data_IF_260560280028
#
_entry.id   IF_260560280028
#
_cell.length_a   1.000
_cell.length_b   1.000
_cell.length_c   1.000
_cell.angle_alpha   90.00
_cell.angle_beta   90.00
_cell.angle_gamma   90.00
#
_symmetry.space_group_name_H-M   'P 1'
#
loop_
_entity.id
_entity.type
_entity.pdbx_description
1 polymer ?
#
# COMPACT_ATOMS: atom_id res chain seq x y z
N UNK A 1 -18.87 3.80 15.34
CA UNK A 1 -18.18 3.42 13.78
C UNK A 1 -18.86 3.16 13.06
N UNK A 2 -18.78 3.36 11.82
CA UNK A 2 -19.43 3.92 10.84
C UNK A 2 -19.13 2.40 10.29
N UNK A 3 -19.89 1.58 9.69
CA UNK A 3 -20.09 0.44 9.27
C UNK A 3 -19.19 0.92 7.28
N UNK A 4 -18.12 -0.04 7.35
CA UNK A 4 -17.51 0.36 5.86
C UNK A 4 -18.31 -0.48 4.60
N UNK A 5 -19.39 -0.96 4.62
CA UNK A 5 -20.22 -1.63 3.76
C UNK A 5 -21.51 -1.16 3.86
N UNK A 6 -22.12 -0.09 2.82
CA UNK A 6 -23.47 0.16 2.74
C UNK A 6 -24.12 -1.09 1.36
N UNK A 7 -25.12 -1.36 1.63
CA UNK A 7 -26.17 -1.87 1.02
C UNK A 7 -27.60 -0.65 0.09
N UNK A 8 -27.48 -0.62 -1.43
CA UNK A 8 -28.03 0.65 -1.62
C UNK A 8 -29.25 -0.41 -2.76
N UNK A 9 -30.00 0.27 -3.12
CA UNK A 9 -31.03 -0.18 -4.10
C UNK A 9 -30.33 0.37 -5.29
N UNK A 10 -30.21 -0.45 -6.38
CA UNK A 10 -30.02 0.09 -8.01
C UNK A 10 -31.07 -0.58 -9.07
N UNK A 11 -30.68 0.03 -9.64
CA UNK A 11 -31.65 -0.22 -10.81
C UNK A 11 -30.50 -1.10 -12.22
N UNK A 12 -31.01 -2.01 -12.49
CA UNK A 12 -30.55 -2.86 -13.59
C UNK A 12 -31.33 -3.33 -14.90
N UNK A 13 -30.12 -2.46 -15.69
CA UNK A 13 -30.51 -2.79 -17.33
C UNK A 13 -29.79 -4.21 -17.75
N UNK A 14 -30.34 -5.08 -18.62
CA UNK A 14 -29.89 -6.43 -19.27
C UNK A 14 -30.37 -6.22 -20.15
N UNK A 15 -30.04 -6.71 -21.65
CA UNK A 15 -30.63 -7.37 -22.85
C UNK A 15 -32.54 -7.24 -22.84
N UNK A 16 -32.76 -8.45 -21.79
CA UNK A 16 -34.22 -8.46 -21.53
C UNK A 16 -34.88 -7.02 -20.51
N UNK A 17 -34.38 -6.09 -20.25
CA UNK A 17 -35.28 -4.97 -20.03
C UNK A 17 -34.54 -4.52 -18.45
N UNK A 18 -35.02 -3.56 -17.94
CA UNK A 18 -35.33 -2.90 -16.62
C UNK A 18 -35.80 -3.95 -15.73
N UNK A 19 -34.48 -4.24 -14.59
CA UNK A 19 -35.03 -4.40 -12.97
C UNK A 19 -34.27 -3.71 -11.78
N UNK A 20 -34.83 -3.90 -10.44
CA UNK A 20 -34.48 -3.04 -9.53
C UNK A 20 -33.49 -4.32 -8.68
N UNK A 21 -32.68 -4.18 -7.63
CA UNK A 21 -31.99 -5.16 -7.18
C UNK A 21 -31.10 -4.00 -6.01
N UNK A 22 -30.51 -5.07 -5.13
CA UNK A 22 -29.35 -4.46 -3.74
C UNK A 22 -27.94 -4.36 -4.52
N UNK A 23 -27.27 -3.52 -3.70
CA UNK A 23 -25.48 -3.93 -3.78
C UNK A 23 -25.09 -3.51 -2.66
N UNK A 24 -24.04 -4.21 -2.31
CA UNK A 24 -23.36 -3.66 -1.23
C UNK A 24 -22.09 -2.78 -1.88
N UNK A 25 -21.65 -1.80 -1.05
CA UNK A 25 -20.56 -0.67 -1.87
C UNK A 25 -19.80 -0.40 -0.78
N UNK A 26 -18.75 -0.31 -0.81
CA UNK A 26 -17.99 0.41 0.30
C UNK A 26 -18.33 1.71 0.34
N UNK A 27 -18.00 1.89 1.78
CA UNK A 27 -18.33 3.61 2.02
C UNK A 27 -17.24 4.35 2.12
N UNK A 28 -17.28 5.15 1.36
CA UNK A 28 -15.67 6.58 1.47
C UNK A 28 -16.46 7.83 2.81
N UNK A 29 -15.66 7.79 3.29
CA UNK A 29 -15.74 9.68 4.28
C UNK A 29 -14.57 9.78 4.31
N UNK A 30 -14.71 11.28 4.75
CA UNK A 30 -13.93 12.29 4.70
C UNK A 30 -13.03 11.52 6.27
N UNK A 31 -11.84 11.67 6.30
CA UNK A 31 -10.88 11.06 7.08
C UNK A 31 -9.73 12.21 7.43
N UNK A 32 -10.40 13.49 8.52
CA UNK A 32 -9.54 14.50 9.25
C UNK A 32 -8.55 14.15 9.82
N UNK A 33 -6.98 14.81 9.59
CA UNK A 33 -5.87 13.87 10.35
C UNK A 33 -5.44 14.96 11.00
N UNK A 34 -5.19 15.27 12.06
CA UNK A 34 -5.34 16.50 13.25
C UNK A 34 -4.18 16.31 14.39
N UNK A 35 -3.04 17.11 14.19
CA UNK A 35 -1.77 16.66 14.96
C UNK A 35 -1.64 18.24 15.79
N UNK A 36 -1.58 17.58 16.98
CA UNK A 36 -1.49 18.92 18.44
C UNK A 36 -2.54 20.05 18.19
N UNK A 37 -3.63 19.92 17.91
CA UNK A 37 -5.01 21.19 17.58
C UNK A 37 -5.01 21.55 16.42
N UNK A 38 -4.30 21.19 15.14
CA UNK A 38 -4.29 21.43 13.96
C UNK A 38 -4.68 19.88 12.82
N UNK A 39 -5.16 20.74 11.80
CA UNK A 39 -5.68 19.83 10.74
C UNK A 39 -4.69 19.88 10.14
N UNK A 40 -3.81 18.80 9.62
CA UNK A 40 -2.55 18.54 8.83
C UNK A 40 -3.22 17.65 7.47
N UNK A 41 -4.20 17.25 7.08
CA UNK A 41 -4.84 16.49 5.57
C UNK A 41 -5.81 16.17 6.08
N UNK A 42 -7.13 16.10 5.07
CA UNK A 42 -7.78 15.27 5.38
C UNK A 42 -8.07 14.36 3.86
N UNK A 43 -8.32 13.19 4.28
CA UNK A 43 -8.43 12.04 2.74
C UNK A 43 -9.61 11.20 3.07
N UNK A 44 -10.16 11.16 1.37
CA UNK A 44 -11.30 10.74 1.58
C UNK A 44 -11.12 8.79 1.57
N UNK A 45 -11.60 8.09 2.13
CA UNK A 45 -11.52 6.87 2.98
C UNK A 45 -12.37 5.82 3.32
N UNK A 46 -12.15 4.32 3.65
CA UNK A 46 -12.99 3.55 4.66
C UNK A 46 -12.91 3.66 6.07
N UNK A 47 -14.03 3.65 6.57
CA UNK A 47 -13.95 4.02 7.65
C UNK A 47 -13.93 3.06 9.06
N UNK A 48 -12.39 1.77 8.37
CA UNK A 48 -12.27 0.77 9.00
C UNK A 48 -10.20 1.31 9.13
N UNK A 49 -10.16 0.14 10.01
CA UNK A 49 -8.61 0.21 11.13
C UNK A 49 -7.78 1.58 10.65
N UNK A 50 -8.96 2.77 11.90
CA UNK A 50 -9.07 4.10 11.37
C UNK A 50 -7.20 4.57 12.18
N UNK A 51 -6.95 3.68 13.62
CA UNK A 51 -6.20 3.81 13.87
C UNK A 51 -4.37 3.15 13.33
N UNK A 52 -4.79 2.56 12.51
CA UNK A 52 -3.35 1.99 11.58
C UNK A 52 -3.53 3.05 10.61
N UNK A 53 -4.81 3.40 10.17
CA UNK A 53 -4.23 4.31 9.16
C UNK A 53 -3.53 5.58 10.11
N UNK A 54 -3.98 6.17 10.31
CA UNK A 54 -3.42 7.69 11.23
C UNK A 54 -1.94 7.36 11.42
N UNK A 55 -1.57 6.27 12.39
CA UNK A 55 0.26 5.98 11.97
C UNK A 55 1.21 5.97 11.32
N UNK A 56 0.12 5.16 10.39
CA UNK A 56 0.75 4.87 8.80
C UNK A 56 0.89 5.67 7.98
N UNK A 57 -0.02 6.87 7.46
CA UNK A 57 0.25 8.27 7.26
C UNK A 57 1.05 8.90 7.74
N UNK A 58 1.41 8.95 9.35
CA UNK A 58 2.05 9.72 9.86
C UNK A 58 3.66 9.30 9.71
N UNK A 59 4.04 8.19 9.65
CA UNK A 59 4.73 7.35 9.60
C UNK A 59 5.43 7.36 7.88
N UNK A 60 4.79 7.65 6.34
CA UNK A 60 4.67 7.82 5.29
C UNK A 60 4.99 8.68 4.51
N UNK A 61 4.35 9.96 5.13
CA UNK A 61 4.60 11.33 5.24
C UNK A 61 5.67 11.94 5.52
N UNK A 62 6.05 11.07 6.50
CA UNK A 62 7.53 11.28 7.36
C UNK A 62 7.19 12.50 8.47
N UNK A 63 5.82 12.57 8.79
CA UNK A 63 5.72 13.28 10.00
C UNK A 63 5.86 13.17 11.27
N UNK A 64 6.29 11.65 11.58
CA UNK A 64 7.01 10.81 12.29
C UNK A 64 8.36 10.06 11.67
N UNK A 65 9.00 9.74 12.97
CA UNK A 65 10.22 8.67 12.28
C UNK A 65 9.44 7.19 13.00
N UNK A 66 9.09 7.43 13.76
CA UNK A 66 8.25 5.86 14.35
C UNK A 66 7.38 6.34 15.64
N UNK A 67 6.30 5.34 15.26
CA UNK A 67 4.82 5.30 16.01
C UNK A 67 5.01 5.45 17.76
N UNK A 68 6.11 5.89 18.04
CA UNK A 68 6.23 5.93 19.55
C UNK A 68 5.69 7.51 19.62
N UNK A 69 6.60 8.18 19.10
CA UNK A 69 6.38 10.09 18.66
C UNK A 69 5.01 10.40 19.13
N UNK A 70 3.68 9.43 18.57
CA UNK A 70 2.28 9.36 18.69
C UNK A 70 1.87 9.16 20.13
N UNK A 71 1.69 10.28 21.10
CA UNK A 71 1.48 9.86 22.51
C UNK A 71 -0.04 9.24 22.58
N UNK A 72 -1.06 9.47 21.83
CA UNK A 72 -2.07 9.54 22.07
C UNK A 72 -2.84 9.42 20.39
N UNK A 73 -4.11 8.47 20.79
CA UNK A 73 -5.04 8.98 19.47
C UNK A 73 -6.56 8.53 19.92
N UNK A 74 -7.03 9.28 19.39
CA UNK A 74 -8.62 9.31 19.39
C UNK A 74 -9.27 9.58 18.15
N UNK A 75 -10.58 8.64 17.40
CA UNK A 75 -11.06 8.81 16.35
C UNK A 75 -12.16 9.78 16.99
N UNK A 76 -12.51 10.68 16.42
CA UNK A 76 -13.77 11.55 16.34
C UNK A 76 -14.79 11.48 15.44
N UNK A 77 -16.10 11.04 15.70
CA UNK A 77 -17.11 10.90 14.59
C UNK A 77 -17.99 11.96 15.02
N UNK A 78 -18.10 12.67 13.44
CA UNK A 78 -19.08 13.47 12.71
C UNK A 78 -19.78 13.76 12.25
N UNK A 79 -20.94 14.19 11.55
CA UNK A 79 -21.37 13.59 10.91
C UNK A 79 -21.44 13.44 8.97
N UNK A 80 -20.32 13.96 9.00
CA UNK A 80 -19.37 14.05 7.29
C UNK A 80 -18.55 13.66 7.87
N UNK A 81 -18.00 13.06 8.70
CA UNK A 81 -16.51 12.17 8.31
C UNK A 81 -16.10 11.95 9.93
N UNK A 82 -14.81 11.37 10.11
CA UNK A 82 -14.18 11.19 11.16
C UNK A 82 -12.73 12.10 11.73
N UNK A 83 -12.74 12.43 12.53
CA UNK A 83 -11.57 13.06 13.17
C UNK A 83 -10.45 12.21 13.46
N UNK A 84 -9.05 12.41 13.00
CA UNK A 84 -7.92 11.35 13.89
C UNK A 84 -6.90 12.10 14.50
N UNK A 85 -7.66 12.14 15.40
CA UNK A 85 -6.89 13.31 16.62
C UNK A 85 -5.23 12.72 16.82
N UNK A 86 -4.20 12.43 17.10
CA UNK A 86 -2.98 12.90 16.93
C UNK A 86 -2.12 13.59 18.28
N UNK A 87 -1.54 13.36 19.36
CA UNK A 87 -0.78 14.36 20.33
C UNK A 87 0.50 13.54 20.02
N UNK A 88 0.94 14.40 19.27
CA UNK A 88 2.85 14.03 19.09
C UNK A 88 3.83 14.43 20.45
N UNK A 89 4.91 13.92 20.59
CA UNK A 89 5.80 14.34 21.60
C UNK A 89 6.37 15.61 21.20
N UNK A 90 6.72 16.81 22.18
CA UNK A 90 6.90 17.85 22.06
C UNK A 90 8.21 18.26 20.66
N UNK A 91 9.19 18.00 20.74
CA UNK A 91 9.79 17.75 19.89
C UNK A 91 9.91 17.84 18.47
N UNK A 92 8.62 16.44 18.12
CA UNK A 92 8.01 16.31 16.73
C UNK A 92 7.23 17.32 16.56
N UNK A 93 6.15 18.01 17.85
CA UNK A 93 5.16 18.84 17.68
C UNK A 93 5.44 20.19 16.97
N UNK A 94 6.58 20.57 17.43
CA UNK A 94 7.37 22.30 16.63
C UNK A 94 7.52 21.88 15.39
N UNK A 95 8.43 20.68 14.74
CA UNK A 95 8.54 20.62 13.64
C UNK A 95 7.32 20.80 12.58
N UNK A 96 6.05 20.63 13.15
CA UNK A 96 4.86 20.14 12.10
C UNK A 96 4.44 21.54 12.01
N UNK A 97 4.21 22.17 13.24
CA UNK A 97 3.59 23.55 13.35
C UNK A 97 3.94 25.09 12.35
N UNK A 98 6.13 24.07 12.06
CA UNK A 98 6.41 24.91 11.08
C UNK A 98 6.24 24.48 9.81
N UNK A 99 6.00 23.13 9.68
CA UNK A 99 5.21 22.98 8.05
C UNK A 99 4.13 23.59 7.59
N UNK A 100 2.88 23.22 8.61
CA UNK A 100 1.50 23.71 8.67
C UNK A 100 1.10 25.09 8.13
N UNK A 101 1.93 26.04 8.22
CA UNK A 101 2.28 27.46 7.66
C UNK A 101 2.48 27.68 6.05
N UNK A 102 2.97 26.28 5.70
CA UNK A 102 3.18 26.10 4.14
C UNK A 102 1.88 25.64 3.40
N UNK A 103 1.56 24.49 4.45
CA UNK A 103 0.82 23.27 3.22
C UNK A 103 -0.72 24.34 3.35
N UNK A 104 -0.83 25.23 3.60
CA UNK A 104 -2.31 26.59 3.41
C UNK A 104 -2.64 26.95 1.76
N UNK A 105 -2.65 26.00 1.09
CA UNK A 105 -3.20 26.03 -0.20
C UNK A 105 -4.74 25.57 -0.43
N UNK A 106 -5.32 26.24 -1.40
CA UNK A 106 -6.99 26.75 -1.40
C UNK A 106 -7.78 25.45 -2.04
N UNK A 107 -6.46 24.11 -2.30
CA UNK A 107 -7.31 23.23 -3.51
C UNK A 107 -7.45 21.72 -2.58
N UNK A 108 -8.00 21.43 -1.20
CA UNK A 108 -8.06 20.17 -0.83
C UNK A 108 -8.52 18.83 -1.38
N UNK A 109 -7.84 18.15 -2.41
CA UNK A 109 -8.01 16.62 -2.14
C UNK A 109 -6.84 15.85 -1.70
N UNK A 110 -6.24 16.39 -0.67
CA UNK A 110 -5.26 15.56 0.00
C UNK A 110 -4.24 15.40 -0.38
N UNK A 111 -3.63 15.48 -2.24
CA UNK A 111 -2.62 15.82 -2.74
C UNK A 111 -2.13 17.15 -3.39
N UNK A 112 -2.79 18.41 -3.22
CA UNK A 112 -2.18 19.46 -4.15
C UNK A 112 -1.67 20.74 -2.83
N UNK A 113 -1.20 19.94 -1.93
CA UNK A 113 -0.44 20.63 -0.88
C UNK A 113 1.23 20.58 -0.94
N UNK A 114 1.58 19.85 -2.65
CA UNK A 114 2.73 19.83 -3.07
C UNK A 114 2.72 21.26 -3.82
N UNK A 115 3.70 22.31 -2.73
CA UNK A 115 4.33 23.17 -3.40
C UNK A 115 5.56 23.70 -4.78
N UNK A 116 6.02 22.26 -4.55
CA UNK A 116 7.03 21.89 -5.82
C UNK A 116 7.11 20.52 -6.55
N UNK A 117 7.48 20.60 -8.09
CA UNK A 117 7.55 19.42 -8.54
C UNK A 117 8.89 19.07 -7.94
N UNK A 118 9.98 19.30 -7.31
CA UNK A 118 10.89 19.02 -6.50
C UNK A 118 9.97 17.61 -5.28
N UNK A 119 9.03 18.60 -4.82
CA UNK A 119 8.50 17.53 -3.39
C UNK A 119 7.38 16.49 -3.67
N UNK A 120 6.61 16.56 -5.15
CA UNK A 120 6.58 15.36 -5.88
C UNK A 120 7.30 14.15 -5.92
N UNK A 121 8.54 14.44 -6.34
CA UNK A 121 9.43 13.23 -6.71
C UNK A 121 10.92 13.47 -5.75
N UNK A 122 9.97 13.42 -4.44
CA UNK A 122 11.33 13.29 -3.69
C UNK A 122 11.70 12.13 -3.67
N UNK A 123 13.25 11.62 -3.33
CA UNK A 123 13.83 10.31 -2.95
C UNK A 123 13.14 9.41 -1.86
N UNK A 124 12.62 7.99 -2.05
CA UNK A 124 12.44 7.37 -1.21
C UNK A 124 13.61 6.81 -0.58
N UNK A 125 13.53 6.63 0.62
CA UNK A 125 14.62 5.70 1.90
C UNK A 125 15.13 4.22 0.88
N UNK A 126 16.56 4.07 1.06
CA UNK A 126 16.70 2.87 0.84
C UNK A 126 17.19 2.18 1.71
N UNK A 127 16.15 0.78 1.28
CA UNK A 127 15.96 -0.18 2.00
C UNK A 127 17.33 -1.09 2.27
N UNK A 128 17.24 -1.99 3.21
CA UNK A 128 17.98 -2.90 3.30
C UNK A 128 18.29 -4.37 2.45
N UNK A 129 19.35 -5.57 2.66
CA UNK A 129 19.42 -6.10 2.00
C UNK A 129 17.85 -7.40 2.00
N UNK A 130 17.41 -7.57 3.44
CA UNK A 130 15.89 -7.68 3.54
C UNK A 130 16.12 -9.45 3.10
N UNK A 131 15.18 -10.09 2.97
CA UNK A 131 14.74 -11.28 2.51
C UNK A 131 14.86 -12.09 1.40
N UNK A 132 15.02 -12.98 0.97
CA UNK A 132 14.64 -13.53 -0.68
C UNK A 132 13.55 -14.97 -0.67
N UNK A 133 13.25 -14.74 -1.41
CA UNK A 133 12.04 -15.32 -2.06
C UNK A 133 12.03 -16.71 -2.81
N UNK A 134 11.44 -17.65 -2.92
CA UNK A 134 11.52 -18.48 -4.03
C UNK A 134 10.52 -17.98 -4.77
N UNK A 135 10.23 -18.11 -6.20
CA UNK A 135 9.34 -17.58 -6.71
C UNK A 135 7.69 -18.59 -6.62
N UNK A 136 7.60 -19.65 -5.95
CA UNK A 136 6.80 -20.27 -5.75
C UNK A 136 5.67 -19.47 -4.44
N UNK A 137 6.52 -19.39 -3.77
CA UNK A 137 6.25 -18.77 -2.33
C UNK A 137 5.68 -17.52 -3.17
N UNK A 138 5.97 -16.59 -3.92
CA UNK A 138 5.35 -15.43 -3.92
C UNK A 138 4.30 -15.22 -4.69
N UNK A 139 4.17 -16.83 -5.78
CA UNK A 139 2.90 -17.02 -6.36
C UNK A 139 1.75 -17.40 -5.23
N UNK A 140 1.94 -18.36 -4.45
CA UNK A 140 1.50 -18.72 -3.02
C UNK A 140 0.78 -17.52 -2.22
N UNK A 141 1.67 -16.24 -1.61
CA UNK A 141 1.68 -15.39 -0.76
C UNK A 141 0.51 -14.44 -1.68
N UNK A 142 0.66 -14.22 -2.90
CA UNK A 142 -0.20 -13.87 -3.68
C UNK A 142 -1.79 -14.30 -4.17
N UNK A 143 -1.84 -15.34 -4.15
CA UNK A 143 -3.31 -16.57 -3.86
C UNK A 143 -3.72 -16.39 -2.49
N UNK A 144 -3.15 -16.34 -1.63
CA UNK A 144 -3.51 -16.39 -0.40
C UNK A 144 -4.41 -14.83 -0.02
N UNK A 145 -4.29 -13.86 -0.86
CA UNK A 145 -4.63 -12.40 -0.86
C UNK A 145 -6.63 -12.45 -0.68
N UNK A 146 -7.13 -13.43 -1.88
CA UNK A 146 -8.22 -13.06 -2.38
C UNK A 146 -9.42 -13.41 -1.15
N UNK A 147 -9.32 -14.43 -0.20
CA UNK A 147 -9.73 -15.06 0.71
C UNK A 147 -10.34 -14.30 1.81
N UNK A 148 -9.06 -13.33 1.80
CA UNK A 148 -9.03 -12.64 3.15
C UNK A 148 -9.47 -11.32 2.75
N UNK A 149 -10.07 -10.77 1.67
CA UNK A 149 -10.14 -9.37 1.32
C UNK A 149 -12.00 -9.56 1.78
N UNK A 150 -12.53 -8.95 2.95
CA UNK A 150 -13.76 -9.31 3.63
C UNK A 150 -14.88 -8.03 2.50
N UNK A 151 -13.69 -6.74 2.82
CA UNK A 151 -14.77 -5.50 1.80
C UNK A 151 -14.71 -5.64 0.37
N UNK A 152 -13.79 -6.29 0.07
CA UNK A 152 -13.73 -6.26 -1.64
C UNK A 152 -14.21 -7.23 -1.82
N UNK A 153 -14.60 -8.50 -1.48
CA UNK A 153 -15.51 -9.47 -1.71
C UNK A 153 -17.00 -9.21 -1.89
N UNK A 154 -17.54 -8.53 -0.88
CA UNK A 154 -18.74 -8.25 -1.23
C UNK A 154 -18.80 -6.97 -1.64
N UNK A 155 -18.16 -5.89 -2.33
CA UNK A 155 -18.25 -4.59 -2.93
C UNK A 155 -17.75 -4.52 -4.10
N UNK A 156 -16.43 -5.55 -3.91
CA UNK A 156 -15.52 -5.56 -5.26
C UNK A 156 -14.91 -4.17 -6.03
N UNK A 157 -15.12 -3.22 -4.83
CA UNK A 157 -14.41 -1.85 -5.34
C UNK A 157 -13.44 -1.20 -4.23
N UNK A 158 -12.48 -2.15 -3.68
CA UNK A 158 -11.66 -1.55 -2.96
C UNK A 158 -10.52 -2.13 -3.18
N UNK A 159 -9.10 -1.97 -2.60
CA UNK A 159 -8.13 -1.85 -2.48
C UNK A 159 -7.22 -2.53 -1.61
N UNK A 160 -6.40 -3.86 -1.51
CA UNK A 160 -5.95 -3.91 -0.39
C UNK A 160 -4.29 -3.83 -0.31
N UNK A 161 -3.78 -3.71 0.87
CA UNK A 161 -2.46 -3.83 0.84
C UNK A 161 -2.66 -5.05 2.37
N UNK A 162 -1.26 -5.68 1.79
CA UNK A 162 -1.03 -7.07 3.02
C UNK A 162 -0.03 -7.36 3.11
N UNK A 163 0.85 -7.98 3.97
CA UNK A 163 2.32 -8.09 4.31
C UNK A 163 2.50 -9.77 4.57
N UNK A 164 3.05 -10.18 3.84
CA UNK A 164 3.37 -11.81 4.16
C UNK A 164 4.67 -12.16 4.65
N UNK A 165 4.91 -13.26 5.51
CA UNK A 165 6.29 -13.53 5.99
C UNK A 165 5.79 -14.81 6.11
N UNK A 166 7.47 -15.78 6.08
CA UNK A 166 7.49 -17.53 5.93
C UNK A 166 6.86 -17.93 7.32
N UNK A 167 6.84 -17.19 8.31
CA UNK A 167 6.36 -18.09 9.87
C UNK A 167 4.64 -18.19 9.49
N UNK A 168 4.30 -17.21 8.84
CA UNK A 168 2.79 -16.72 9.48
C UNK A 168 1.90 -16.70 8.27
N UNK A 169 2.28 -16.94 7.32
CA UNK A 169 1.80 -16.46 6.12
C UNK A 169 1.31 -14.89 6.13
N UNK A 170 0.01 -14.44 5.60
CA UNK A 170 -0.47 -12.84 5.86
C UNK A 170 -0.79 -12.79 7.08
N UNK A 171 0.44 -11.83 7.77
CA UNK A 171 0.22 -11.14 8.83
C UNK A 171 -0.39 -10.30 8.88
N UNK A 172 -0.96 -9.30 8.39
CA UNK A 172 -1.85 -8.29 8.15
C UNK A 172 -2.31 -8.08 6.53
N UNK A 173 -3.86 -8.12 6.70
CA UNK A 173 -4.43 -6.97 5.05
C UNK A 173 -5.30 -5.82 6.00
N UNK A 174 -5.12 -4.97 4.97
CA UNK A 174 -5.96 -3.46 5.22
C UNK A 174 -6.41 -3.77 3.70
N UNK A 175 -7.72 -3.24 4.03
CA UNK A 175 -8.72 -2.65 2.68
C UNK A 175 -8.89 -0.80 2.74
N UNK A 176 -9.37 -0.58 1.92
CA UNK A 176 -9.50 0.92 1.68
C UNK A 176 -9.70 1.15 -0.21
N UNK A 177 -10.85 1.94 0.00
CA UNK A 177 -11.76 2.54 -1.26
C UNK A 177 -9.88 3.30 -2.31
N UNK A 178 -9.39 3.93 -1.54
CA UNK A 178 -8.08 4.48 -1.73
C UNK A 178 -6.81 3.11 -1.46
N UNK A 179 -6.12 3.08 -2.87
CA UNK A 179 -4.43 2.25 -2.63
C UNK A 179 -3.95 2.51 -1.89
N UNK A 180 -3.26 3.84 -1.52
CA UNK A 180 -2.87 4.72 -0.61
C UNK A 180 -2.82 4.29 0.70
N UNK A 181 -3.96 4.55 1.03
CA UNK A 181 -4.74 4.57 2.77
C UNK A 181 -4.39 2.84 3.15
N UNK A 182 -4.79 2.17 1.65
CA UNK A 182 -4.65 0.33 2.30
C UNK A 182 -3.29 0.26 2.66
N UNK A 183 -2.40 0.91 2.26
CA UNK A 183 -1.22 0.69 2.08
C UNK A 183 -0.38 1.43 3.52
N UNK A 184 -1.29 2.66 3.74
CA UNK A 184 -1.08 3.05 4.94
C UNK A 184 -1.32 2.67 5.83
N UNK A 185 -2.78 2.59 5.90
CA UNK A 185 -3.17 0.76 7.34
C UNK A 185 -2.31 0.19 7.31
N UNK A 186 -1.35 -0.80 6.14
CA UNK A 186 -0.98 -1.95 6.59
C UNK A 186 0.26 -0.95 7.77
N UNK A 187 0.99 -0.10 6.71
CA UNK A 187 1.86 0.59 7.05
C UNK A 187 2.23 0.54 9.19
N UNK A 188 0.91 1.08 9.51
CA UNK A 188 0.42 1.47 10.60
C UNK A 188 0.67 0.33 10.98
N UNK A 189 -0.19 -0.53 11.00
CA UNK A 189 -0.37 -1.82 11.71
C UNK A 189 0.73 -2.52 11.62
N UNK A 190 1.58 -2.61 11.03
CA UNK A 190 3.02 -3.28 11.18
C UNK A 190 4.14 -2.73 12.20
N UNK A 191 3.86 -1.13 12.47
CA UNK A 191 4.69 -0.31 13.21
C UNK A 191 4.12 -0.62 15.01
N UNK A 192 2.75 -0.78 14.63
CA UNK A 192 2.27 -0.86 16.33
C UNK A 192 2.68 -2.09 16.72
N UNK A 193 2.73 -3.38 15.72
CA UNK A 193 2.62 -4.25 16.11
C UNK A 193 4.56 -5.09 16.07
N UNK A 194 5.37 -3.92 15.89
CA UNK A 194 6.70 -4.16 15.42
C UNK A 194 7.11 -5.00 14.92
N UNK A 195 6.84 -5.37 13.80
CA UNK A 195 6.75 -6.60 13.02
C UNK A 195 7.55 -5.94 12.00
N UNK A 196 9.04 -6.04 11.74
CA UNK A 196 10.23 -6.19 10.45
C UNK A 196 9.73 -6.21 9.50
N UNK A 197 9.57 -5.44 8.57
CA UNK A 197 8.92 -5.39 7.12
C UNK A 197 10.41 -5.64 6.25
N UNK A 198 11.48 -5.78 6.75
CA UNK A 198 12.65 -6.52 5.78
C UNK A 198 12.28 -8.21 6.13
N UNK A 199 11.96 -9.05 6.59
CA UNK A 199 11.47 -9.93 6.65
C UNK A 199 10.71 -10.99 5.69
N UNK A 200 9.91 -9.63 5.03
CA UNK A 200 8.54 -10.17 4.00
C UNK A 200 8.72 -9.82 2.93
N UNK A 201 7.53 -9.63 2.49
CA UNK A 201 6.90 -9.07 1.45
C UNK A 201 5.57 -8.01 1.46
N UNK A 202 5.41 -7.54 0.38
CA UNK A 202 4.36 -6.19 0.71
C UNK A 202 3.67 -7.27 -0.23
N UNK A 203 2.16 -6.54 -0.28
CA UNK A 203 1.11 -7.61 -1.60
C UNK A 203 0.41 -6.59 -1.75
N UNK A 204 -0.01 -6.36 -2.80
CA UNK A 204 -0.56 -5.17 -3.90
C UNK A 204 -1.91 -5.11 -4.36
N UNK A 205 -3.12 -5.13 -4.02
CA UNK A 205 -4.13 -5.57 -5.71
C UNK A 205 -4.02 -4.15 -6.32
N UNK A 206 -3.68 -3.15 -6.10
CA UNK A 206 -3.97 -2.19 -6.97
C UNK A 206 -2.15 -1.78 -7.67
N UNK A 207 -2.45 -1.05 -8.70
CA UNK A 207 -1.06 0.04 -9.66
C UNK A 207 0.06 0.30 -8.13
N UNK A 208 0.72 0.10 -9.43
CA UNK A 208 2.42 1.11 -8.67
C UNK A 208 2.97 1.94 -8.61
N UNK A 209 2.67 3.16 -8.14
CA UNK A 209 2.70 4.51 -8.60
C UNK A 209 4.08 4.90 -7.45
N UNK A 210 4.84 6.08 -8.00
CA UNK A 210 6.00 6.06 -7.14
C UNK A 210 5.62 6.42 -5.55
N UNK A 211 4.43 6.89 -5.35
CA UNK A 211 4.42 7.00 -4.04
C UNK A 211 4.13 5.78 -2.89
N UNK A 212 3.58 4.56 -3.80
CA UNK A 212 3.56 3.34 -3.53
C UNK A 212 5.21 2.57 -2.96
N UNK A 213 5.97 3.00 -4.13
CA UNK A 213 7.00 2.67 -3.65
C UNK A 213 7.94 3.40 -2.14
N UNK A 214 7.34 4.82 -2.27
CA UNK A 214 8.02 5.53 -1.50
C UNK A 214 7.50 5.32 0.08
N UNK A 215 6.14 4.83 -0.05
CA UNK A 215 5.53 4.48 1.22
C UNK A 215 5.79 3.01 1.40
N UNK A 216 6.22 2.16 0.86
CA UNK A 216 6.79 0.30 0.99
C UNK A 216 8.33 0.86 1.38
N UNK A 217 8.92 1.80 0.87
CA UNK A 217 10.68 2.36 1.45
C UNK A 217 10.56 2.88 2.61
N UNK A 218 9.50 3.83 2.95
CA UNK A 218 9.36 4.36 4.23
C UNK A 218 9.08 3.22 5.47
N UNK A 219 8.08 2.02 5.29
CA UNK A 219 8.34 1.07 6.30
C UNK A 219 9.84 0.32 6.47
N UNK A 220 10.34 0.05 5.66
CA UNK A 220 11.66 -1.01 5.33
C UNK A 220 11.56 -2.02 4.64
N UNK A 221 10.49 -2.12 3.84
CA UNK A 221 10.20 -2.92 2.43
C UNK A 221 11.16 -3.28 2.08
N UNK A 222 11.66 -4.55 1.51
CA UNK A 222 12.73 -4.67 0.77
C UNK A 222 12.41 -5.28 -0.41
N UNK A 223 10.94 -6.01 -0.64
CA UNK A 223 10.20 -6.65 -1.48
C UNK A 223 8.69 -6.29 -1.73
N UNK A 224 8.41 -5.78 -2.54
CA UNK A 224 6.82 -5.38 -3.25
C UNK A 224 5.78 -6.35 -4.08
N UNK A 225 5.20 -6.57 -4.10
CA UNK A 225 4.53 -7.98 -5.27
C UNK A 225 2.92 -7.21 -5.04
N UNK A 226 2.89 -6.99 -7.01
CA UNK A 226 1.19 -6.35 -7.23
C UNK A 226 0.84 -7.25 -8.51
N UNK A 227 -0.61 -7.00 -8.20
CA UNK A 227 -1.23 -7.44 -9.28
C UNK A 227 -1.48 -7.05 -10.56
N UNK A 228 -0.67 -5.47 -10.63
CA UNK A 228 -0.93 -4.64 -11.80
C UNK A 228 0.46 -4.30 -12.05
N UNK A 229 0.62 -3.48 -13.27
CA UNK A 229 1.47 -3.30 -14.14
C UNK A 229 2.11 -2.15 -12.80
N UNK A 230 3.66 -1.29 -12.80
CA UNK A 230 4.01 -0.30 -12.21
C UNK A 230 4.26 0.69 -13.69
N UNK A 231 4.04 2.20 -13.29
CA UNK A 231 4.62 3.12 -13.90
C UNK A 231 5.99 3.20 -14.50
N UNK A 232 6.56 3.86 -15.01
CA UNK A 232 8.04 4.11 -15.15
C UNK A 232 8.90 4.81 -14.07
N UNK A 233 8.32 6.00 -13.76
CA UNK A 233 8.37 6.74 -12.71
C UNK A 233 8.60 5.43 -11.57
N UNK A 234 7.92 4.76 -11.36
CA UNK A 234 7.37 4.07 -9.96
C UNK A 234 8.63 2.79 -9.95
N UNK A 235 8.99 2.49 -11.54
CA UNK A 235 10.66 1.44 -11.54
C UNK A 235 11.90 2.51 -10.88
N UNK A 236 12.10 3.66 -11.52
CA UNK A 236 13.12 4.20 -11.59
C UNK A 236 13.35 4.43 -9.73
N UNK A 237 12.18 4.66 -9.07
CA UNK A 237 12.42 5.21 -7.62
C UNK A 237 12.51 3.58 -6.77
N UNK A 238 11.88 2.41 -7.22
CA UNK A 238 12.13 1.14 -6.59
C UNK A 238 13.75 0.56 -6.92
N UNK A 239 14.36 0.87 -8.22
CA UNK A 239 15.99 1.24 -8.37
C UNK A 239 16.59 1.57 -7.71
N UNK A 240 16.38 3.20 -7.47
CA UNK A 240 17.03 3.68 -6.38
C UNK A 240 16.94 3.51 -4.90
N UNK A 241 15.86 3.06 -4.72
CA UNK A 241 15.04 2.51 -3.09
C UNK A 241 15.62 1.46 -2.61
N UNK A 242 16.74 0.94 -3.67
CA UNK A 242 17.09 -0.70 -3.12
C UNK A 242 15.66 -2.31 -3.49
N UNK A 243 14.62 -1.72 -3.66
CA UNK A 243 13.38 -2.39 -3.78
C UNK A 243 13.29 -2.89 -4.65
N UNK A 244 13.16 -4.74 -4.23
CA UNK A 244 12.63 -5.67 -5.20
C UNK A 244 10.90 -5.81 -5.75
N UNK A 245 10.88 -4.97 -6.97
CA UNK A 245 9.71 -4.79 -7.01
C UNK A 245 9.07 -5.97 -8.64
N UNK A 246 8.47 -6.25 -8.11
CA UNK A 246 7.12 -7.33 -8.67
C UNK A 246 6.09 -7.28 -9.03
N UNK A 247 5.85 -7.16 -10.28
CA UNK A 247 4.26 -6.93 -10.34
C UNK A 247 3.66 -8.10 -11.91
N UNK A 248 2.20 -7.66 -11.74
CA UNK A 248 1.55 -8.37 -13.31
C UNK A 248 1.59 -9.60 -12.07
N UNK A 249 1.39 -10.16 -10.91
CA UNK A 249 1.39 -11.22 -10.15
C UNK A 249 0.44 -11.95 -10.60
N UNK A 250 0.45 -13.35 -10.75
CA UNK A 250 -0.81 -14.41 -10.95
C UNK A 250 -0.63 -15.65 -10.67
N UNK A 251 -1.72 -16.46 -11.05
CA UNK A 251 -1.25 -17.74 -10.48
C UNK A 251 -0.41 -18.51 -11.27
N UNK A 252 -0.10 -18.01 -12.45
CA UNK A 252 0.75 -18.85 -13.63
C UNK A 252 2.11 -17.89 -13.86
N UNK A 253 2.36 -16.72 -13.15
CA UNK A 253 3.68 -16.41 -13.11
C UNK A 253 3.37 -14.67 -12.42
N UNK A 254 4.48 -13.75 -12.94
CA UNK A 254 4.64 -12.74 -12.69
C UNK A 254 6.19 -11.63 -13.43
N UNK A 255 6.41 -10.99 -12.88
CA UNK A 255 7.58 -10.22 -14.02
C UNK A 255 8.09 -9.23 -13.04
N UNK A 256 9.48 -9.70 -12.40
CA UNK A 256 10.54 -8.63 -12.05
C UNK A 256 11.08 -7.28 -12.43
N UNK A 257 10.87 -6.45 -11.72
CA UNK A 257 10.71 -4.88 -12.96
C UNK A 257 12.25 -4.53 -12.01
N UNK A 258 12.96 -4.46 -10.71
CA UNK A 258 14.04 -4.06 -10.50
C UNK A 258 14.55 -5.07 -9.36
N UNK A 259 16.09 -4.99 -9.14
CA UNK A 259 16.32 -5.81 -7.76
C UNK A 259 16.07 -7.14 -7.78
N UNK A 260 16.25 -8.30 -9.16
CA UNK A 260 16.07 -9.41 -8.98
C UNK A 260 16.77 -10.50 -8.04
N UNK A 261 17.90 -9.81 -7.49
CA UNK A 261 18.37 -10.87 -6.27
C UNK A 261 17.99 -11.87 -5.05
N UNK A 262 16.35 -10.77 -4.86
CA UNK A 262 15.34 -11.35 -4.15
C UNK A 262 14.67 -12.24 -4.65
N UNK A 263 14.72 -12.55 -5.35
CA UNK A 263 13.95 -13.78 -6.41
C UNK A 263 14.82 -14.85 -6.20
N UNK A 264 14.37 -16.53 -6.01
CA UNK A 264 15.38 -17.23 -6.11
C UNK A 264 15.53 -17.91 -7.29
N UNK A 265 16.06 -17.51 -8.18
CA UNK A 265 15.49 -17.85 -9.42
C UNK A 265 17.30 -19.05 -10.17
N UNK A 266 18.39 -18.98 -9.05
CA UNK A 266 19.24 -20.22 -9.47
C UNK A 266 18.44 -21.26 -9.90
N UNK A 267 17.47 -21.95 -8.74
CA UNK A 267 17.22 -23.42 -9.59
C UNK A 267 16.28 -23.48 -10.40
N UNK A 268 16.26 -22.59 -11.91
CA UNK A 268 16.09 -22.58 -13.39
C UNK A 268 17.22 -22.86 -14.24
N UNK A 269 18.48 -22.41 -13.86
CA UNK A 269 19.57 -22.89 -14.77
C UNK A 269 20.36 -24.17 -15.14
N UNK A 270 19.55 -25.46 -14.35
CA UNK A 270 20.00 -26.91 -14.32
C UNK A 270 18.99 -27.67 -15.46
N UNK A 271 18.17 -26.83 -15.99
CA UNK A 271 17.28 -27.59 -16.97
C UNK A 271 17.15 -27.15 -18.66
N UNK A 272 18.52 -25.91 -18.53
CA UNK A 272 18.34 -25.58 -20.14
C UNK A 272 20.19 -26.37 -21.11
N UNK A 273 20.72 -27.40 -19.98
CA UNK A 273 21.73 -27.88 -20.97
C UNK A 273 21.42 -29.29 -21.56
N UNK A 274 20.78 -29.37 -22.57
CA UNK A 274 20.19 -30.21 -22.81
C UNK A 274 19.75 -30.38 -24.67
N UNK A 275 20.12 -29.54 -25.45
CA UNK A 275 20.24 -30.01 -27.08
C UNK A 275 21.33 -29.10 -27.44
N UNK A 276 22.00 -30.57 -27.59
CA UNK A 276 23.45 -30.84 -28.14
C UNK A 276 23.52 -29.82 -29.76
N UNK A 277 24.40 -29.50 -30.29
CA UNK A 277 24.56 -29.22 -31.73
C UNK A 277 24.30 -30.15 -32.56
N UNK A 278 23.24 -30.54 -33.37
CA UNK A 278 23.33 -31.41 -34.87
C UNK A 278 24.05 -30.48 -35.77
N UNK A 279 25.34 -30.74 -36.10
CA UNK A 279 26.67 -30.41 -37.12
C UNK A 279 25.20 -30.77 -38.79
N UNK A 280 25.44 -30.24 -39.37
CA UNK A 280 24.79 -30.30 -41.23
C UNK A 280 26.07 -30.01 -41.21
N UNK A 281 27.15 -30.89 -41.80
CA UNK A 281 28.03 -30.20 -42.76
C UNK A 281 26.93 -30.66 -44.64
N UNK A 282 27.29 -29.59 -45.45
CA UNK A 282 26.87 -30.06 -46.75
C UNK A 282 27.89 -29.07 -47.44
N UNK A 283 28.38 -30.15 -48.41
CA UNK A 283 29.56 -29.50 -49.49
C UNK A 283 28.71 -29.05 -50.52
#
# INVERSE_FOLDING_TARGET
MLDPVRSVTRTIWRSIGASTGVRAVPEETALAITYNGGTYAVMMGTPQDLHDFAIGFSLSEGVVATAAEIQSFEAVEFDDGVELRMWLAPDTAEGISARRRQIAGPTGCGLCGIDSISEAVKPAAIVGEGRAFAPEVIMAAMAALSPLQAINIETRAVHAAAFWTPARGIVALREDVGRHNALDKLAGHLAQAKIDASEGMVLLTSRVSVEMVQKTAAIGASLMVSVSAPTALAIRMAEEAHITLVAIARADGFEIFTHPHRVGLDAMQENDHGHEHAHIDVA
#
